data_IF_628684915414
#
_entry.id   IF_628684915414
#
_cell.length_a   1.000
_cell.length_b   1.000
_cell.length_c   1.000
_cell.angle_alpha   90.00
_cell.angle_beta   90.00
_cell.angle_gamma   90.00
#
_symmetry.space_group_name_H-M   'P 1'
#
loop_
_entity.id
_entity.type
_entity.pdbx_description
1 polymer ?
#
# COMPACT_ATOMS: atom_id res chain seq x y z
N UNK A 1 21.86 -6.15 16.22
CA UNK A 1 20.19 -5.21 15.63
C UNK A 1 20.19 -4.51 17.33
N UNK A 2 19.56 -3.14 17.57
CA UNK A 2 19.93 -2.28 18.56
C UNK A 2 18.52 -3.03 19.72
N UNK A 3 18.54 -3.23 20.67
CA UNK A 3 17.73 -3.99 21.94
C UNK A 3 17.33 -2.71 22.51
N UNK A 4 15.88 -1.99 22.22
CA UNK A 4 15.75 -0.61 23.42
C UNK A 4 15.25 -1.46 24.06
N UNK A 5 15.49 -1.14 25.24
CA UNK A 5 14.52 -1.72 26.91
C UNK A 5 14.78 -0.12 27.48
N UNK A 6 13.83 -0.01 28.31
CA UNK A 6 12.77 -1.08 28.75
C UNK A 6 11.55 -1.44 27.57
N UNK A 7 11.00 -2.46 28.05
CA UNK A 7 9.46 -2.61 27.28
C UNK A 7 8.44 -2.67 28.10
N UNK A 8 7.61 -2.29 28.05
CA UNK A 8 6.37 -2.20 28.79
C UNK A 8 5.09 -3.23 28.13
N UNK A 9 4.06 -3.82 28.53
CA UNK A 9 3.11 -4.58 27.78
C UNK A 9 2.01 -3.66 27.66
N UNK A 10 2.03 -2.05 27.79
CA UNK A 10 1.08 -1.20 27.74
C UNK A 10 1.02 -0.25 26.26
N UNK A 11 -0.18 -0.41 25.88
CA UNK A 11 -0.61 -0.06 24.43
C UNK A 11 -0.84 1.39 24.53
N UNK A 12 0.13 2.73 23.85
CA UNK A 12 -0.24 3.70 23.69
C UNK A 12 -0.80 3.95 22.34
N UNK A 13 -2.34 4.65 22.07
CA UNK A 13 -3.16 4.74 21.19
C UNK A 13 -2.88 6.12 21.06
N UNK A 14 -3.57 6.48 19.34
CA UNK A 14 -3.39 7.51 18.74
C UNK A 14 -4.61 7.89 18.42
N UNK A 15 -5.36 9.17 17.62
CA UNK A 15 -6.59 9.10 16.79
C UNK A 15 -6.22 8.84 15.21
N UNK A 16 -7.14 8.48 14.74
CA UNK A 16 -7.22 7.50 13.23
C UNK A 16 -6.97 8.12 12.23
N UNK A 17 -6.97 10.07 12.72
CA UNK A 17 -6.77 10.43 11.58
C UNK A 17 -5.49 10.84 11.96
N UNK A 18 -4.68 11.05 12.90
CA UNK A 18 -3.03 11.31 13.33
C UNK A 18 -2.42 10.92 12.25
N UNK A 19 -1.39 11.50 11.68
CA UNK A 19 -0.69 11.08 11.33
C UNK A 19 1.11 10.99 11.29
N UNK A 20 1.46 10.66 11.51
CA UNK A 20 2.90 9.98 12.28
C UNK A 20 3.90 10.13 11.10
N UNK A 21 4.55 11.41 10.64
CA UNK A 21 5.52 11.38 9.19
C UNK A 21 7.14 11.72 10.27
N UNK A 22 7.58 11.13 9.36
CA UNK A 22 9.31 11.05 9.79
C UNK A 22 10.36 11.16 8.11
N UNK A 23 10.94 11.83 7.87
CA UNK A 23 12.20 11.60 6.83
C UNK A 23 13.75 11.39 7.39
N UNK A 24 14.06 10.02 6.64
CA UNK A 24 15.53 9.90 7.46
C UNK A 24 16.47 10.48 5.29
N UNK A 25 17.56 10.43 6.17
CA UNK A 25 18.74 9.83 5.20
C UNK A 25 19.01 8.66 4.44
N UNK A 26 19.92 8.59 4.03
CA UNK A 26 20.02 7.45 3.13
C UNK A 26 20.68 6.55 4.48
N UNK A 27 21.03 6.43 5.25
CA UNK A 27 21.86 5.76 6.65
C UNK A 27 20.59 5.57 7.80
N UNK A 28 19.54 6.10 7.15
CA UNK A 28 18.18 5.69 8.22
C UNK A 28 18.73 6.68 9.01
N UNK A 29 18.95 7.63 9.41
CA UNK A 29 19.12 9.29 10.54
C UNK A 29 18.13 9.68 10.23
N UNK A 30 17.03 10.50 11.45
CA UNK A 30 16.02 11.12 11.12
C UNK A 30 16.52 12.44 10.90
N UNK A 31 15.91 12.89 9.62
CA UNK A 31 16.10 14.22 9.03
C UNK A 31 14.90 15.46 9.65
N UNK A 32 13.94 14.95 9.91
CA UNK A 32 12.67 15.28 9.95
C UNK A 32 11.17 14.88 10.77
N UNK A 33 10.64 15.36 11.65
CA UNK A 33 9.66 14.36 11.80
C UNK A 33 8.56 15.37 12.51
N UNK A 34 7.17 15.67 12.16
CA UNK A 34 6.04 16.06 12.72
C UNK A 34 5.71 16.18 14.42
N UNK A 35 5.06 16.69 14.82
CA UNK A 35 4.70 16.94 16.02
C UNK A 35 3.94 15.74 16.57
N UNK A 36 2.91 15.51 16.10
CA UNK A 36 2.42 13.67 15.95
C UNK A 36 2.97 12.66 16.80
N UNK A 37 4.47 12.80 15.54
CA UNK A 37 5.48 11.48 15.89
C UNK A 37 6.13 11.90 17.29
N UNK A 38 6.32 13.42 17.31
CA UNK A 38 7.46 13.27 18.61
C UNK A 38 6.12 13.13 19.44
N UNK A 39 5.27 13.25 19.91
CA UNK A 39 3.94 13.33 21.04
C UNK A 39 3.91 11.73 21.13
N UNK A 40 3.66 10.99 19.56
CA UNK A 40 3.35 9.62 20.08
C UNK A 40 4.72 8.46 20.79
N UNK A 41 5.38 9.23 20.35
CA UNK A 41 7.12 8.40 20.53
C UNK A 41 7.42 8.52 21.95
N UNK A 42 6.99 10.04 22.62
CA UNK A 42 7.33 10.48 23.65
C UNK A 42 8.93 11.07 24.14
N UNK A 43 9.83 11.18 22.81
CA UNK A 43 11.47 11.58 22.29
C UNK A 43 10.79 13.01 22.06
N UNK A 44 11.93 14.09 22.75
CA UNK A 44 11.70 15.45 22.27
C UNK A 44 12.52 15.43 20.38
N UNK A 45 11.54 16.50 19.62
CA UNK A 45 12.53 16.56 18.80
C UNK A 45 13.66 16.75 18.24
N UNK A 46 14.78 17.37 19.38
CA UNK A 46 16.27 17.26 19.48
C UNK A 46 16.46 15.48 19.40
N UNK A 47 16.55 15.16 20.08
CA UNK A 47 16.65 13.43 20.75
C UNK A 47 16.14 12.40 19.18
N UNK A 48 14.98 13.26 18.60
CA UNK A 48 14.89 12.13 17.60
C UNK A 48 15.59 12.79 16.24
N UNK A 49 16.02 13.84 16.09
CA UNK A 49 16.67 14.67 14.93
C UNK A 49 18.21 13.50 14.93
N UNK A 50 18.62 13.62 13.49
CA UNK A 50 19.93 12.74 13.37
C UNK A 50 19.92 11.46 14.31
N UNK A 51 18.91 11.05 14.98
CA UNK A 51 19.04 9.94 16.05
C UNK A 51 18.72 8.88 14.67
N UNK A 52 19.24 7.94 14.42
CA UNK A 52 19.37 6.62 13.57
C UNK A 52 17.50 6.44 13.93
N UNK A 53 16.53 5.45 13.07
CA UNK A 53 15.37 5.53 13.15
C UNK A 53 14.66 4.29 14.22
N UNK A 54 15.95 3.69 14.22
CA UNK A 54 15.35 2.58 14.94
C UNK A 54 15.43 2.96 16.58
N UNK A 55 15.56 3.99 17.16
CA UNK A 55 15.48 4.52 18.35
C UNK A 55 13.87 4.24 18.65
N UNK A 56 13.27 3.69 17.69
CA UNK A 56 11.69 3.77 18.38
C UNK A 56 11.12 2.43 17.97
N UNK A 57 12.14 1.14 17.84
CA UNK A 57 12.30 0.47 17.39
C UNK A 57 11.74 -0.73 18.41
N UNK A 58 10.92 -1.54 18.45
CA UNK A 58 10.08 -2.57 19.56
C UNK A 58 11.20 -3.82 18.79
N UNK A 59 11.50 -4.15 20.43
CA UNK A 59 12.28 -5.58 20.19
C UNK A 59 11.19 -6.87 19.82
N UNK A 60 10.03 -6.89 19.87
CA UNK A 60 8.64 -7.93 19.42
C UNK A 60 9.31 -8.12 17.87
N UNK A 61 9.38 -7.04 17.03
CA UNK A 61 9.79 -6.49 15.57
C UNK A 61 10.35 -8.01 15.46
N UNK A 62 10.53 -9.02 14.04
CA UNK A 62 11.70 -9.25 13.89
C UNK A 62 12.77 -8.58 12.75
N UNK A 63 13.69 -8.91 12.94
CA UNK A 63 14.65 -8.94 12.07
C UNK A 63 14.61 -9.20 10.85
N UNK A 64 13.88 -9.67 10.05
CA UNK A 64 13.57 -9.84 8.75
C UNK A 64 12.53 -9.30 8.06
N UNK A 65 11.47 -8.46 8.78
CA UNK A 65 10.55 -7.29 8.47
C UNK A 65 11.54 -6.49 8.43
N UNK A 66 12.69 -5.78 8.88
CA UNK A 66 13.28 -4.51 8.59
C UNK A 66 14.24 -5.29 7.62
N UNK A 67 15.37 -6.40 7.61
CA UNK A 67 15.81 -6.62 6.62
C UNK A 67 14.90 -6.36 4.60
N UNK A 68 13.62 -7.10 4.85
CA UNK A 68 12.88 -6.91 3.90
C UNK A 68 12.92 -4.95 3.57
N UNK A 69 12.22 -4.72 4.70
CA UNK A 69 12.11 -3.32 4.37
C UNK A 69 13.05 -2.57 4.11
N UNK A 70 14.26 -2.74 4.39
CA UNK A 70 15.78 -2.28 3.36
C UNK A 70 16.15 -2.53 1.88
N UNK A 71 15.91 -4.02 1.92
CA UNK A 71 15.87 -4.52 0.89
C UNK A 71 15.03 -3.82 -0.47
N UNK A 72 14.01 -3.62 0.03
CA UNK A 72 12.95 -2.87 -1.16
C UNK A 72 13.08 -1.68 -1.32
N UNK A 73 13.21 -0.58 -0.19
CA UNK A 73 14.06 1.02 -0.75
C UNK A 73 15.13 1.38 -1.19
N UNK A 74 16.26 -0.02 -1.02
CA UNK A 74 17.19 0.00 -1.34
C UNK A 74 16.98 -0.04 -3.20
N UNK A 75 16.02 -0.57 -3.75
CA UNK A 75 15.63 -1.16 -5.40
C UNK A 75 14.66 0.20 -5.67
N UNK A 76 14.70 1.47 -4.68
CA UNK A 76 14.03 2.44 -5.01
C UNK A 76 12.43 2.37 -5.10
N UNK A 77 11.68 0.93 -4.11
CA UNK A 77 10.56 0.65 -4.47
C UNK A 77 9.70 1.15 -3.07
N UNK A 78 8.85 1.37 -3.12
CA UNK A 78 8.11 1.63 -1.82
C UNK A 78 7.85 0.56 -1.04
N UNK A 79 7.68 0.58 0.46
CA UNK A 79 7.83 -0.93 1.53
C UNK A 79 6.30 -0.26 2.53
N UNK A 80 5.26 -1.13 2.49
CA UNK A 80 4.19 -0.85 4.06
C UNK A 80 4.30 -2.24 4.77
N UNK A 81 3.85 -2.28 6.16
CA UNK A 81 3.93 -3.08 6.76
C UNK A 81 3.39 -2.50 8.46
N UNK A 82 2.75 -3.45 9.07
CA UNK A 82 2.24 -3.15 10.70
C UNK A 82 3.66 -3.48 11.23
N UNK A 83 3.78 -2.02 12.12
CA UNK A 83 4.99 -2.03 12.47
C UNK A 83 4.59 -1.95 14.18
N UNK A 84 5.47 -2.46 15.34
CA UNK A 84 5.28 -2.24 16.50
C UNK A 84 6.32 -1.18 16.79
N UNK A 85 5.77 -0.24 17.31
CA UNK A 85 7.22 0.91 17.73
C UNK A 85 7.32 1.11 19.38
N UNK A 86 7.87 1.42 19.46
CA UNK A 86 8.44 1.80 21.29
C UNK A 86 8.47 3.18 22.21
N UNK A 87 8.00 3.74 22.45
CA UNK A 87 7.57 4.71 23.21
C UNK A 87 9.34 5.58 24.07
N UNK A 88 9.56 6.35 24.66
CA UNK A 88 11.28 6.87 25.28
C UNK A 88 10.20 5.83 26.71
N UNK A 89 9.19 5.93 26.83
CA UNK A 89 8.88 5.24 28.32
C UNK A 89 8.92 4.01 28.70
N UNK A 90 8.83 3.15 27.67
CA UNK A 90 9.25 1.64 27.43
C UNK A 90 7.51 1.25 26.49
N UNK A 91 6.38 2.02 26.63
CA UNK A 91 4.98 1.35 26.02
C UNK A 91 5.85 1.33 24.57
N UNK A 92 4.18 0.66 24.16
CA UNK A 92 4.25 0.37 22.59
C UNK A 92 3.12 1.50 22.19
N UNK A 93 3.33 1.37 20.51
CA UNK A 93 2.41 1.92 19.70
C UNK A 93 2.22 1.31 18.38
N UNK A 94 1.16 0.73 17.87
CA UNK A 94 1.42 0.40 16.57
C UNK A 94 0.75 1.05 15.56
N UNK A 95 1.44 0.57 14.34
CA UNK A 95 1.53 1.69 13.09
C UNK A 95 1.68 0.97 11.94
N UNK A 96 0.66 1.36 10.88
CA UNK A 96 0.25 0.80 9.44
C UNK A 96 1.74 1.63 8.81
N UNK A 97 2.69 1.37 8.45
CA UNK A 97 3.52 2.69 7.71
C UNK A 97 3.85 2.36 6.67
N UNK A 98 3.46 3.44 5.62
CA UNK A 98 4.21 3.39 4.11
C UNK A 98 5.60 4.16 4.41
N UNK A 99 6.31 3.65 3.70
CA UNK A 99 7.80 4.26 3.43
C UNK A 99 7.98 4.58 1.83
N UNK A 100 8.17 5.29 1.82
CA UNK A 100 8.78 5.96 0.29
C UNK A 100 10.38 6.45 0.17
N UNK A 101 11.00 5.74 -1.06
CA UNK A 101 12.08 7.00 -1.12
C UNK A 101 11.73 7.70 -1.78
N UNK A 102 12.56 9.03 -0.94
CA UNK A 102 12.79 10.46 -1.71
C UNK A 102 13.84 10.47 -2.67
N UNK A 103 13.51 10.88 -3.92
CA UNK A 103 14.25 10.65 -5.16
C UNK A 103 14.86 12.48 -5.37
N UNK A 104 15.70 12.91 -5.62
CA UNK A 104 16.41 14.08 -6.11
C UNK A 104 16.92 14.00 -7.81
N UNK A 105 16.38 14.29 -8.64
CA UNK A 105 17.42 14.42 -9.27
C UNK A 105 17.50 13.17 -10.40
N UNK A 106 16.73 12.05 -10.46
CA UNK A 106 16.61 10.58 -10.10
C UNK A 106 17.25 9.79 -9.73
N UNK A 107 17.64 10.18 -8.23
CA UNK A 107 18.41 9.67 -6.93
C UNK A 107 18.16 9.58 -5.80
N UNK A 108 18.00 8.30 -5.08
CA UNK A 108 17.47 8.57 -3.81
C UNK A 108 18.61 9.14 -2.92
N UNK A 109 17.96 9.86 -1.84
CA UNK A 109 18.40 11.26 -1.15
C UNK A 109 17.92 10.25 -0.04
N UNK A 110 16.86 10.10 0.60
CA UNK A 110 16.50 9.51 1.69
C UNK A 110 15.11 8.69 1.86
N UNK A 111 14.41 8.76 3.13
CA UNK A 111 13.51 8.14 3.07
C UNK A 111 12.34 8.78 3.63
N UNK A 112 11.33 8.65 2.91
CA UNK A 112 10.10 8.87 4.41
C UNK A 112 9.05 8.14 4.42
N UNK A 113 8.14 8.32 5.89
CA UNK A 113 7.39 7.56 6.44
C UNK A 113 6.22 8.20 6.57
N UNK A 114 5.37 7.91 6.33
CA UNK A 114 3.98 8.07 6.83
C UNK A 114 2.91 6.78 7.35
N UNK A 115 2.45 7.26 8.75
CA UNK A 115 2.27 6.09 9.33
C UNK A 115 0.98 6.85 9.69
N UNK A 116 0.61 5.64 9.96
CA UNK A 116 -1.40 5.53 10.07
C UNK A 116 -1.81 4.57 11.41
N UNK A 117 -3.12 4.66 12.40
CA UNK A 117 -3.48 3.76 12.99
C UNK A 117 -3.56 2.73 12.12
N UNK A 118 -3.02 1.29 12.56
CA UNK A 118 -3.58 -0.01 12.08
C UNK A 118 -5.34 -0.22 12.46
N UNK A 119 -5.59 -0.95 11.66
CA UNK A 119 -7.15 -2.33 12.28
C UNK A 119 -6.52 -2.97 13.66
N UNK A 120 -7.44 -3.45 14.10
CA UNK A 120 -7.06 -4.22 15.22
C UNK A 120 -6.92 -5.92 14.81
N UNK A 121 -7.72 -6.04 13.53
CA UNK A 121 -7.00 -7.00 12.50
C UNK A 121 -6.10 -6.99 12.51
N UNK A 122 -5.04 -5.85 11.53
CA UNK A 122 -3.86 -5.90 11.22
C UNK A 122 -3.11 -6.45 12.12
N UNK A 123 -3.01 -5.76 13.46
CA UNK A 123 -2.50 -5.96 14.37
C UNK A 123 -2.39 -7.59 14.76
N UNK A 124 -3.89 -8.32 14.66
CA UNK A 124 -3.38 -9.22 15.26
C UNK A 124 -2.59 -10.56 14.27
N UNK A 125 -2.86 -10.12 12.99
CA UNK A 125 -2.33 -10.32 11.56
C UNK A 125 -0.53 -10.42 11.98
N UNK A 126 -0.47 -8.85 12.07
CA UNK A 126 0.79 -8.85 12.50
C UNK A 126 1.62 -10.14 13.73
N UNK A 127 0.88 -9.54 15.08
CA UNK A 127 1.53 -9.98 16.19
C UNK A 127 1.61 -11.77 15.82
N UNK A 128 0.36 -12.46 14.91
CA UNK A 128 0.61 -13.81 14.85
C UNK A 128 2.10 -14.47 13.96
N UNK A 129 2.16 -13.54 12.69
CA UNK A 129 3.39 -13.40 11.85
C UNK A 129 5.06 -13.25 12.82
N UNK A 130 4.33 -12.14 13.36
CA UNK A 130 6.09 -11.66 14.27
C UNK A 130 6.63 -12.94 15.16
N UNK A 131 5.19 -13.52 16.02
CA UNK A 131 5.47 -14.86 17.13
C UNK A 131 6.02 -15.98 15.85
N UNK A 132 5.64 -16.15 15.18
CA UNK A 132 6.11 -17.36 14.01
C UNK A 132 7.32 -17.33 13.43
N UNK A 133 8.07 -15.98 12.97
CA UNK A 133 8.96 -15.61 12.71
C UNK A 133 10.10 -16.06 14.02
N UNK A 134 9.79 -15.11 15.07
CA UNK A 134 10.38 -15.47 16.42
C UNK A 134 10.71 -16.66 16.76
N UNK A 135 9.86 -17.72 16.93
CA UNK A 135 10.06 -19.29 16.94
C UNK A 135 10.65 -20.06 15.35
N UNK A 136 11.14 -19.21 14.93
CA UNK A 136 11.99 -19.79 13.81
C UNK A 136 11.18 -20.83 12.60
N UNK A 137 10.17 -20.35 12.88
CA UNK A 137 9.19 -21.08 11.49
C UNK A 137 9.22 -19.91 10.19
N UNK A 138 8.96 -20.80 8.84
CA UNK A 138 8.83 -20.14 8.20
C UNK A 138 7.85 -19.15 8.05
N UNK A 139 8.45 -17.63 7.39
CA UNK A 139 6.98 -16.53 7.38
C UNK A 139 6.26 -16.85 6.73
N UNK A 140 6.29 -17.42 5.51
CA UNK A 140 4.93 -17.90 4.77
C UNK A 140 4.58 -19.55 4.80
N UNK A 141 3.50 -19.88 4.96
CA UNK A 141 3.04 -21.23 5.09
C UNK A 141 3.18 -21.52 4.08
N UNK A 142 3.65 -22.88 3.98
CA UNK A 142 4.05 -23.68 2.84
C UNK A 142 2.61 -24.03 2.17
N UNK A 143 1.16 -24.28 3.08
CA UNK A 143 0.00 -24.37 3.03
C UNK A 143 -0.47 -22.88 1.88
N UNK A 144 0.09 -21.97 1.78
CA UNK A 144 -0.54 -20.75 1.20
C UNK A 144 0.65 -20.41 0.03
N UNK A 145 1.25 -21.41 -0.53
CA UNK A 145 1.73 -21.60 -1.58
C UNK A 145 1.39 -22.60 -2.49
N UNK A 146 1.11 -23.34 -1.62
CA UNK A 146 0.42 -24.85 -2.35
C UNK A 146 -1.46 -24.77 -2.38
N UNK A 147 -1.55 -24.20 -1.62
CA UNK A 147 -3.37 -24.38 -1.47
C UNK A 147 -3.73 -23.88 -3.10
N UNK A 148 -3.46 -22.43 -3.22
CA UNK A 148 -3.92 -21.34 -4.49
C UNK A 148 -3.48 -22.75 -5.99
N UNK A 149 -2.32 -23.81 -5.93
CA UNK A 149 -2.01 -24.22 -6.86
C UNK A 149 -3.12 -25.53 -6.88
N UNK A 150 -3.40 -25.79 -5.76
CA UNK A 150 -4.19 -27.20 -5.85
C UNK A 150 -5.27 -26.53 -6.15
N UNK A 151 -6.17 -25.66 -5.91
CA UNK A 151 -7.07 -24.90 -6.19
C UNK A 151 -7.27 -24.53 -7.67
N UNK A 152 -6.20 -24.19 -8.67
CA UNK A 152 -6.48 -23.74 -9.37
C UNK A 152 -6.29 -24.97 -10.68
N UNK A 153 -5.78 -26.10 -10.19
CA UNK A 153 -5.94 -27.07 -11.04
C UNK A 153 -7.42 -27.99 -10.29
N UNK A 154 -7.59 -28.12 -9.29
CA UNK A 154 -8.53 -28.92 -9.23
C UNK A 154 -9.87 -29.06 -10.46
N UNK A 155 -10.28 -27.98 -11.00
CA UNK A 155 -11.90 -28.21 -11.73
C UNK A 155 -11.32 -28.96 -13.24
N UNK A 156 -9.96 -28.51 -13.60
CA UNK A 156 -8.98 -29.37 -14.86
C UNK A 156 -9.09 -30.63 -14.09
N UNK A 157 -8.69 -31.00 -13.07
CA UNK A 157 -8.49 -32.72 -12.65
C UNK A 157 -9.88 -33.18 -12.97
N UNK A 158 -11.12 -32.69 -12.39
CA UNK A 158 -12.64 -32.94 -12.49
C UNK A 158 -12.86 -33.62 -14.16
N UNK A 159 -12.08 -32.44 -15.16
CA UNK A 159 -13.13 -32.53 -16.09
C UNK A 159 -11.89 -34.22 -16.62
N UNK A 160 -10.95 -33.47 -16.23
CA UNK A 160 -9.83 -35.19 -16.69
C UNK A 160 -10.59 -36.31 -16.52
N UNK A 161 -11.41 -36.57 -15.25
CA UNK A 161 -11.71 -37.57 -14.64
C UNK A 161 -12.78 -37.79 -14.93
N UNK A 162 -13.72 -36.83 -15.99
CA UNK A 162 -14.75 -37.13 -16.56
C UNK A 162 -14.69 -37.98 -17.63
N UNK A 163 -13.69 -37.51 -18.33
CA UNK A 163 -13.46 -37.57 -19.50
C UNK A 163 -12.87 -38.80 -19.66
N UNK A 164 -12.25 -39.06 -18.49
CA UNK A 164 -11.32 -40.93 -18.00
C UNK A 164 -12.87 -41.88 -18.06
N UNK A 165 -13.61 -41.51 -17.22
CA UNK A 165 -15.19 -42.06 -17.17
C UNK A 165 -15.75 -42.73 -18.68
N UNK A 166 -15.76 -41.56 -19.09
CA UNK A 166 -16.76 -41.52 -20.37
C UNK A 166 -16.15 -42.44 -21.38
N UNK A 167 -14.47 -42.45 -21.44
CA UNK A 167 -14.00 -42.96 -22.47
C UNK A 167 -13.85 -44.48 -22.05
N UNK A 168 -14.07 -45.03 -20.79
CA UNK A 168 -14.12 -46.37 -20.18
C UNK A 168 -15.32 -47.25 -20.27
N UNK A 169 -16.32 -46.06 -20.10
CA UNK A 169 -17.91 -46.46 -20.55
C UNK A 169 -18.17 -46.79 -22.18
N UNK A 170 -17.80 -46.38 -23.00
CA UNK A 170 -17.55 -46.01 -24.56
C UNK A 170 -16.41 -47.68 -24.99
N UNK A 171 -15.93 -48.27 -23.55
CA UNK A 171 -15.57 -49.74 -23.69
C UNK A 171 -14.64 -50.25 -24.87
N UNK A 172 -14.09 -48.73 -24.98
CA UNK A 172 -12.76 -48.89 -26.20
C UNK A 172 -11.52 -48.34 -26.02
N UNK A 173 -10.64 -49.27 -25.90
CA UNK A 173 -9.28 -48.71 -25.23
C UNK A 173 -8.76 -47.74 -26.19
N UNK A 174 -9.22 -47.70 -27.58
CA UNK A 174 -8.53 -46.14 -28.53
C UNK A 174 -9.81 -44.63 -27.96
N UNK A 175 -10.83 -45.33 -27.10
CA UNK A 175 -11.63 -43.99 -26.75
C UNK A 175 -11.01 -43.40 -25.61
N UNK A 176 -10.58 -44.45 -24.69
CA UNK A 176 -9.76 -44.01 -23.47
C UNK A 176 -8.43 -42.89 -24.17
N UNK A 177 -7.83 -43.62 -24.95
CA UNK A 177 -6.46 -42.81 -25.38
C UNK A 177 -6.95 -41.58 -26.17
N UNK A 178 -7.90 -41.53 -26.70
CA UNK A 178 -8.49 -40.24 -27.20
C UNK A 178 -8.53 -39.14 -26.02
N UNK A 179 -9.41 -39.77 -25.37
CA UNK A 179 -10.05 -38.62 -24.03
C UNK A 179 -8.62 -38.24 -23.01
N UNK A 180 -7.87 -38.81 -23.16
CA UNK A 180 -6.77 -38.79 -21.96
C UNK A 180 -6.26 -37.85 -22.75
N UNK A 181 -5.52 -37.83 -24.42
CA UNK A 181 -4.74 -37.01 -25.20
C UNK A 181 -5.19 -35.69 -25.51
N UNK A 182 -6.85 -35.52 -25.41
CA UNK A 182 -7.51 -34.18 -25.44
C UNK A 182 -7.82 -33.53 -24.17
N UNK A 183 -8.11 -34.26 -22.90
CA UNK A 183 -8.45 -33.63 -21.73
C UNK A 183 -7.22 -32.97 -20.90
N UNK A 184 -5.75 -33.44 -21.24
CA UNK A 184 -4.83 -33.04 -20.72
C UNK A 184 -4.34 -31.69 -21.25
N UNK A 185 -4.16 -31.77 -22.55
CA UNK A 185 -4.17 -30.36 -23.22
C UNK A 185 -4.89 -29.47 -22.92
N UNK A 186 -6.09 -29.78 -23.10
CA UNK A 186 -7.32 -28.69 -22.77
C UNK A 186 -7.25 -28.35 -21.67
N UNK A 187 -7.13 -28.83 -20.44
CA UNK A 187 -6.92 -28.74 -19.13
C UNK A 187 -5.36 -27.34 -18.77
N UNK A 188 -4.27 -27.96 -19.61
CA UNK A 188 -2.56 -26.98 -19.51
C UNK A 188 -3.90 -25.85 -20.49
N UNK A 189 -3.95 -25.55 -21.35
CA UNK A 189 -4.43 -24.61 -22.56
C UNK A 189 -5.38 -23.79 -21.61
N UNK A 190 -6.42 -24.04 -20.69
CA UNK A 190 -7.65 -23.80 -20.06
C UNK A 190 -6.78 -23.27 -18.78
N UNK A 191 -5.90 -23.85 -17.88
CA UNK A 191 -4.99 -23.19 -16.96
C UNK A 191 -4.30 -21.93 -17.78
N UNK A 192 -3.23 -21.97 -18.93
CA UNK A 192 -2.24 -21.39 -19.12
C UNK A 192 -3.42 -19.66 -19.93
N UNK A 193 -4.75 -20.23 -19.89
CA UNK A 193 -5.92 -19.00 -20.70
C UNK A 193 -6.20 -18.07 -19.15
N UNK A 194 -6.56 -18.86 -18.16
CA UNK A 194 -7.09 -18.38 -16.60
C UNK A 194 -5.94 -17.57 -16.28
N UNK A 195 -4.23 -18.12 -16.05
CA UNK A 195 -3.40 -17.56 -15.89
C UNK A 195 -3.05 -16.42 -16.42
N UNK A 196 -3.31 -16.07 -17.68
CA UNK A 196 -2.46 -15.13 -18.46
C UNK A 196 -3.47 -13.70 -18.00
N UNK A 197 -4.20 -13.65 -17.86
CA UNK A 197 -4.83 -12.53 -17.30
C UNK A 197 -4.64 -12.35 -16.03
N UNK A 198 -4.44 -13.08 -15.27
CA UNK A 198 -3.90 -13.02 -13.77
C UNK A 198 -2.53 -12.54 -14.22
N UNK A 199 -1.51 -12.78 -14.52
CA UNK A 199 -0.22 -12.75 -15.07
C UNK A 199 -0.17 -11.24 -15.57
N UNK A 200 -0.78 -10.48 -16.39
CA UNK A 200 -0.74 -9.46 -16.46
C UNK A 200 -1.34 -8.62 -15.58
N UNK A 201 -2.08 -9.04 -14.69
CA UNK A 201 -2.33 -7.91 -13.69
C UNK A 201 -1.30 -7.91 -12.48
N UNK A 202 -0.38 -9.01 -12.54
CA UNK A 202 0.37 -9.45 -11.42
C UNK A 202 1.64 -8.57 -12.03
N UNK A 203 1.47 -8.34 -13.26
CA UNK A 203 3.05 -7.65 -13.99
C UNK A 203 2.62 -6.01 -13.64
N UNK A 204 1.38 -5.44 -13.89
CA UNK A 204 1.43 -4.42 -13.35
C UNK A 204 1.98 -4.04 -11.55
N UNK A 205 1.20 -4.88 -11.26
CA UNK A 205 0.86 -5.34 -9.73
C UNK A 205 2.69 -4.69 -9.24
N UNK A 206 3.32 -5.38 -9.98
CA UNK A 206 5.20 -5.74 -9.45
C UNK A 206 5.90 -4.19 -9.24
N UNK A 207 4.98 -3.21 -9.93
CA UNK A 207 5.43 -1.95 -9.80
C UNK A 207 4.73 -1.07 -8.31
N UNK A 208 4.24 -2.64 -7.70
CA UNK A 208 4.16 -1.70 -6.47
C UNK A 208 4.32 -2.73 -4.81
N UNK A 209 3.84 -2.70 -3.78
CA UNK A 209 4.33 -3.36 -2.89
C UNK A 209 2.98 -4.67 -2.62
N UNK A 210 4.05 -5.90 -3.27
CA UNK A 210 3.14 -7.34 -3.46
C UNK A 210 3.73 -7.88 -2.61
N UNK A 211 4.44 -8.01 -2.22
CA UNK A 211 5.35 -8.93 -1.36
C UNK A 211 4.79 -10.06 -0.10
N UNK A 212 4.94 -11.19 -0.59
CA UNK A 212 3.88 -12.18 0.13
C UNK A 212 3.96 -12.64 1.65
N UNK A 213 5.23 -11.72 2.43
CA UNK A 213 5.18 -11.49 3.56
C UNK A 213 4.24 -10.96 4.22
N UNK A 214 4.47 -9.47 4.09
CA UNK A 214 3.60 -8.31 3.64
C UNK A 214 2.39 -8.50 3.70
N UNK A 215 1.84 -9.11 2.93
CA UNK A 215 0.56 -9.75 1.98
C UNK A 215 0.02 -10.30 3.90
N UNK A 216 0.55 -10.97 4.38
CA UNK A 216 0.13 -11.66 5.45
C UNK A 216 -0.23 -10.79 7.03
N UNK A 217 0.07 -9.56 6.74
CA UNK A 217 -0.09 -8.47 7.67
C UNK A 217 -1.85 -7.83 7.39
N UNK A 218 -2.42 -8.10 5.78
CA UNK A 218 -3.12 -7.20 5.39
C UNK A 218 -4.08 -7.98 5.44
N UNK A 219 -4.23 -8.88 4.55
CA UNK A 219 -5.05 -10.29 3.73
C UNK A 219 -5.17 -11.49 4.58
N UNK A 220 -6.21 -12.15 4.75
CA UNK A 220 -6.32 -13.67 4.54
C UNK A 220 -6.12 -14.81 3.12
N UNK A 221 -6.53 -13.45 2.18
CA UNK A 221 -6.57 -14.15 0.53
C UNK A 221 -4.80 -14.48 0.63
N UNK A 222 -4.92 -15.48 -0.51
CA UNK A 222 -3.34 -16.51 -0.89
C UNK A 222 -3.38 -16.16 -2.47
N UNK A 223 -2.03 -16.86 -2.53
CA UNK A 223 -1.22 -16.36 -3.74
C UNK A 223 -1.39 -15.27 -4.75
N UNK A 224 -1.84 -14.85 -5.88
CA UNK A 224 -2.27 -14.15 -6.76
C UNK A 224 -3.18 -13.04 -6.12
N UNK A 225 -4.46 -13.51 -5.93
CA UNK A 225 -5.72 -12.49 -4.81
C UNK A 225 -4.62 -11.56 -4.06
N UNK A 226 -4.05 -12.81 -3.02
CA UNK A 226 -3.18 -11.63 -2.32
C UNK A 226 -2.44 -10.84 -2.41
N UNK A 227 -1.63 -10.82 -3.58
CA UNK A 227 -0.81 -10.25 -4.40
C UNK A 227 -1.29 -8.86 -4.52
N UNK A 228 -2.52 -9.42 -5.94
CA UNK A 228 -3.04 -7.75 -6.33
C UNK A 228 -3.99 -7.05 -5.49
N UNK A 229 -4.85 -7.69 -3.94
CA UNK A 229 -5.38 -7.05 -2.76
C UNK A 229 -4.09 -6.01 -2.41
N UNK A 230 -2.99 -6.48 -1.87
CA UNK A 230 -1.56 -5.84 -1.36
C UNK A 230 -1.39 -4.99 -2.88
N UNK A 231 -1.70 -4.64 -3.61
CA UNK A 231 -1.26 -4.01 -4.52
C UNK A 231 -2.33 -2.60 -4.92
N UNK A 232 -3.60 -3.23 -4.65
CA UNK A 232 -4.37 -2.41 -4.23
C UNK A 232 -4.29 -1.58 -3.13
N UNK A 233 -4.34 -1.69 -2.19
CA UNK A 233 -3.95 -1.19 -0.96
C UNK A 233 -2.65 -0.99 -0.58
N UNK A 234 -1.98 -0.76 -1.36
CA UNK A 234 -0.67 0.00 -1.60
C UNK A 234 -0.85 1.25 -2.86
N UNK A 235 -1.46 0.96 -3.32
CA UNK A 235 -1.81 2.47 -4.48
C UNK A 235 -2.54 3.38 -3.36
N UNK A 236 -3.87 2.52 -3.11
CA UNK A 236 -4.61 3.50 -1.38
C UNK A 236 -3.68 4.04 -0.92
N UNK A 237 -2.89 3.59 -0.38
CA UNK A 237 -1.58 3.99 1.02
C UNK A 237 -0.33 5.04 0.03
N UNK A 238 -0.47 5.11 -1.26
CA UNK A 238 0.08 6.06 -1.96
C UNK A 238 -0.44 7.10 -2.13
N UNK A 239 -1.97 6.94 -2.63
CA UNK A 239 -2.75 8.25 -2.58
C UNK A 239 -2.99 8.78 -1.35
N UNK A 240 -2.88 7.91 -0.40
CA UNK A 240 -3.30 8.55 0.69
C UNK A 240 -2.25 9.71 1.74
N UNK A 241 -0.79 9.27 1.03
CA UNK A 241 0.35 9.71 1.18
C UNK A 241 0.78 10.50 0.69
N UNK A 242 0.51 10.82 -0.83
CA UNK A 242 0.64 12.26 -1.49
C UNK A 242 -0.88 13.16 -0.94
N UNK A 243 -1.59 12.58 -0.72
CA UNK A 243 -3.01 13.59 -0.20
C UNK A 243 -2.51 14.64 0.97
N UNK A 244 -1.82 14.13 1.99
CA UNK A 244 -1.02 14.42 3.41
C UNK A 244 -0.15 15.03 3.77
N UNK A 245 0.74 14.91 2.05
CA UNK A 245 1.84 15.61 1.70
C UNK A 245 1.01 16.70 1.30
N UNK A 246 0.47 16.57 0.39
CA UNK A 246 -0.13 18.02 -0.49
C UNK A 246 -0.97 19.45 1.02
N UNK A 247 -1.95 18.17 2.19
CA UNK A 247 -1.95 19.31 3.00
C UNK A 247 -1.34 19.88 3.80
N UNK A 248 0.03 18.97 4.39
CA UNK A 248 1.02 19.30 5.53
C UNK A 248 1.61 20.41 4.62
N UNK A 249 1.91 19.99 3.26
CA UNK A 249 2.45 21.09 2.44
C UNK A 249 1.81 22.53 2.20
N UNK A 250 0.29 22.49 2.29
CA UNK A 250 -0.21 23.38 2.03
C UNK A 250 -0.68 23.96 3.34
N UNK A 251 -0.60 23.64 4.22
CA UNK A 251 -0.32 24.34 5.84
C UNK A 251 0.62 25.04 6.09
N UNK A 252 1.69 24.19 5.74
CA UNK A 252 3.33 24.98 5.50
C UNK A 252 2.92 26.28 4.82
N UNK A 253 3.11 26.10 4.02
CA UNK A 253 2.64 27.32 2.96
C UNK A 253 1.38 28.12 3.61
N UNK A 254 0.53 28.15 3.92
CA UNK A 254 -0.65 28.73 4.76
C UNK A 254 0.19 29.57 6.15
N UNK A 255 0.93 28.80 6.58
CA UNK A 255 1.60 29.30 7.77
C UNK A 255 2.51 30.69 7.29
N UNK A 256 3.73 29.97 5.98
CA UNK A 256 4.62 30.96 5.61
C UNK A 256 4.08 32.18 5.34
N UNK A 257 2.70 32.20 4.33
CA UNK A 257 1.96 33.12 3.80
C UNK A 257 1.63 34.42 4.93
N UNK A 258 1.02 33.91 6.00
CA UNK A 258 0.50 34.38 7.58
C UNK A 258 1.74 34.79 7.76
N UNK A 259 3.19 34.35 7.89
CA UNK A 259 4.23 35.08 8.55
C UNK A 259 4.68 36.21 7.57
N UNK A 260 5.14 36.01 6.34
CA UNK A 260 5.10 36.89 5.52
C UNK A 260 3.94 37.88 5.27
N UNK A 261 2.59 38.22 5.66
CA UNK A 261 1.33 38.69 5.98
C UNK A 261 2.45 40.11 6.74
N UNK A 262 2.08 39.07 8.02
CA UNK A 262 2.89 39.73 9.75
C UNK A 262 4.23 40.78 8.94
N UNK A 263 5.18 39.80 8.11
CA UNK A 263 6.07 40.63 7.99
C UNK A 263 6.18 42.07 6.97
N UNK A 264 5.10 42.11 6.18
CA UNK A 264 4.71 42.84 5.01
C UNK A 264 4.13 44.35 5.97
N UNK A 265 3.19 43.52 7.14
CA UNK A 265 2.59 44.47 7.80
C UNK A 265 3.81 45.62 8.82
N UNK A 266 4.36 44.43 9.22
CA UNK A 266 5.55 45.20 10.37
C UNK A 266 6.38 46.20 9.18
N UNK A 267 6.74 45.77 8.33
CA UNK A 267 7.56 46.41 7.17
C UNK A 267 6.71 47.76 6.72
N UNK A 268 5.08 47.45 6.48
CA UNK A 268 4.00 48.70 6.51
C UNK A 268 4.65 49.71 7.54
N UNK A 269 4.56 49.23 8.50
CA UNK A 269 4.60 49.81 10.24
C UNK A 269 6.07 50.78 9.94
N UNK A 270 6.41 49.90 9.71
CA UNK A 270 8.61 50.67 9.79
C UNK A 270 8.47 51.52 8.82
N UNK A 271 8.26 51.54 7.43
CA UNK A 271 7.84 52.39 6.26
C UNK A 271 7.27 53.78 6.53
N UNK A 272 6.23 53.57 7.35
CA UNK A 272 5.25 54.64 7.68
C UNK A 272 6.24 55.64 8.93
N UNK A 273 6.96 54.82 10.07
CA UNK A 273 8.01 55.38 10.74
C UNK A 273 9.20 55.99 10.41
N UNK A 274 9.93 55.38 8.52
CA UNK A 274 10.77 55.75 7.79
C UNK A 274 9.91 56.91 7.21
N UNK A 275 8.98 56.75 6.64
CA UNK A 275 8.73 58.24 5.71
C UNK A 275 8.04 59.24 6.74
N UNK A 276 7.78 59.26 7.94
CA UNK A 276 7.71 60.65 9.04
C UNK A 276 9.12 60.91 9.16
N UNK A 277 10.55 60.16 9.31
CA UNK A 277 11.90 60.44 9.26
C UNK A 277 12.59 61.15 7.95
N UNK A 278 11.75 60.50 6.88
CA UNK A 278 12.41 61.02 5.47
C UNK A 278 11.83 62.09 4.83
N UNK A 279 10.74 62.53 5.81
CA UNK A 279 9.88 64.07 5.40
C UNK A 279 10.95 65.22 6.00
N UNK A 280 12.27 64.89 6.83
CA UNK A 280 12.69 65.28 7.62
C UNK A 280 14.33 65.41 6.36
N UNK A 281 14.35 64.60 5.62
CA UNK A 281 15.56 64.35 4.26
C UNK A 281 15.05 64.74 3.23
N UNK A 282 15.14 66.25 2.62
CA UNK A 282 14.45 66.31 1.69
C UNK A 282 15.52 65.53 -0.03
N UNK A 283 16.79 64.92 0.49
CA UNK A 283 17.64 64.65 -0.62
C UNK A 283 17.16 63.36 -1.21
N UNK A 284 16.65 62.68 -0.45
CA UNK A 284 16.07 61.32 -1.07
C UNK A 284 15.32 60.96 -1.93
N UNK A 285 14.62 61.90 -2.22
CA UNK A 285 13.22 61.65 -2.83
C UNK A 285 13.99 60.83 -4.30
N UNK A 286 14.98 61.06 -4.99
CA UNK A 286 15.38 60.96 -5.97
C UNK A 286 15.73 58.79 -6.18
N UNK A 287 16.49 58.63 -5.22
CA UNK A 287 16.88 57.34 -4.80
C UNK A 287 15.19 56.50 -4.40
N UNK A 288 14.20 57.57 -3.77
CA UNK A 288 12.70 56.47 -3.65
C UNK A 288 12.15 55.96 -4.95
N UNK A 289 12.44 57.17 -5.67
CA UNK A 289 11.61 56.90 -7.23
C UNK A 289 12.23 55.64 -7.59
N UNK A 290 13.75 55.20 -7.73
CA UNK A 290 14.15 54.24 -8.06
C UNK A 290 13.80 52.94 -7.59
N UNK A 291 13.76 53.05 -6.09
CA UNK A 291 13.72 51.81 -5.46
C UNK A 291 11.77 51.25 -5.62
N UNK A 292 10.69 52.72 -5.68
CA UNK A 292 9.32 52.38 -5.82
C UNK A 292 9.31 51.56 -7.25
N UNK A 293 10.11 51.96 -8.14
CA UNK A 293 10.23 50.89 -9.84
C UNK A 293 10.53 49.64 -9.33
N UNK A 294 11.62 49.40 -9.02
CA UNK A 294 11.77 48.17 -8.62
C UNK A 294 10.84 47.20 -7.85
N UNK A 295 10.28 47.60 -6.69
CA UNK A 295 9.15 47.14 -6.05
C UNK A 295 8.49 46.60 -6.94
N UNK A 296 7.77 47.65 -7.68
CA UNK A 296 6.30 47.31 -9.03
C UNK A 296 6.91 46.32 -9.94
N UNK A 297 7.75 46.34 -10.15
CA UNK A 297 9.01 45.38 -10.64
C UNK A 297 8.63 44.05 -10.36
N UNK A 298 9.25 43.96 -9.36
CA UNK A 298 9.15 42.57 -8.13
C UNK A 298 7.46 42.24 -7.66
N UNK A 299 6.69 43.24 -7.62
CA UNK A 299 5.15 42.49 -7.41
C UNK A 299 4.82 42.21 -8.62
N UNK A 300 4.89 42.81 -9.78
CA UNK A 300 4.42 42.22 -11.32
C UNK A 300 5.09 40.62 -11.36
N UNK A 301 6.70 40.40 -10.92
CA UNK A 301 6.78 38.81 -11.26
C UNK A 301 6.44 38.27 -10.30
N UNK A 302 5.97 38.92 -8.75
CA UNK A 302 5.02 37.88 -7.87
C UNK A 302 3.72 37.72 -8.75
N UNK A 303 3.06 38.31 -9.01
CA UNK A 303 1.72 38.56 -9.50
C UNK A 303 1.78 36.99 -10.95
N UNK A 304 2.72 37.03 -11.25
CA UNK A 304 3.15 35.83 -12.63
C UNK A 304 3.35 34.95 -11.90
N UNK A 305 4.23 35.01 -10.97
CA UNK A 305 4.72 33.61 -9.92
C UNK A 305 3.17 32.95 -9.56
N UNK A 306 2.00 33.78 -8.51
CA UNK A 306 1.04 33.23 -8.05
C UNK A 306 0.04 33.26 -9.78
N UNK A 307 -0.61 33.31 -10.36
CA UNK A 307 -0.92 33.06 -11.45
C UNK A 307 -0.25 31.90 -12.15
N UNK A 308 0.54 31.43 -12.13
CA UNK A 308 1.17 30.41 -12.66
C UNK A 308 0.88 29.19 -11.53
N UNK A 309 0.84 29.53 -9.58
CA UNK A 309 0.67 28.55 -9.16
C UNK A 309 -0.81 27.87 -9.58
N UNK A 310 -1.82 29.25 -9.63
CA UNK A 310 -2.88 28.94 -9.58
C UNK A 310 -3.70 28.26 -10.69
N UNK A 311 -2.57 28.43 -12.27
CA UNK A 311 -2.60 27.62 -13.23
C UNK A 311 -2.89 25.69 -12.95
N UNK A 312 -0.92 25.75 -12.06
CA UNK A 312 -0.62 24.45 -11.72
C UNK A 312 -1.84 23.79 -10.58
N UNK A 313 -2.41 24.45 -10.17
CA UNK A 313 -3.20 23.79 -8.51
C UNK A 313 -4.92 23.66 -9.50
N UNK A 314 -5.08 24.36 -10.37
CA UNK A 314 -6.49 23.82 -11.40
C UNK A 314 -6.13 22.78 -12.03
N UNK A 315 -4.57 22.57 -12.83
CA UNK A 315 -4.76 21.03 -13.91
C UNK A 315 -4.40 20.02 -12.96
N UNK A 316 -3.85 20.37 -11.15
CA UNK A 316 -3.80 19.17 -10.35
C UNK A 316 -5.14 18.45 -10.09
N UNK A 317 -6.02 19.72 -9.64
CA UNK A 317 -7.48 19.49 -9.37
C UNK A 317 -8.15 18.41 -10.78
N UNK A 318 -7.55 18.53 -12.29
CA UNK A 318 -8.21 17.93 -12.80
C UNK A 318 -7.55 16.67 -13.33
N UNK A 319 -6.43 16.43 -12.79
CA UNK A 319 -5.81 15.48 -13.01
C UNK A 319 -6.58 14.59 -11.82
N UNK A 320 -6.73 15.11 -10.97
CA UNK A 320 -7.20 14.39 -9.23
C UNK A 320 -8.76 14.05 -9.71
N UNK A 321 -9.56 14.70 -10.44
CA UNK A 321 -10.76 14.12 -10.80
C UNK A 321 -11.12 12.79 -11.72
N UNK A 322 -10.03 13.48 -12.86
CA UNK A 322 -9.32 12.05 -13.76
C UNK A 322 -9.73 10.60 -13.19
N UNK A 323 -8.28 10.87 -11.99
CA UNK A 323 -7.90 9.83 -11.40
C UNK A 323 -8.50 9.23 -10.42
N UNK A 324 -9.94 9.70 -10.26
CA UNK A 324 -10.83 9.34 -9.28
C UNK A 324 -12.29 9.02 -10.05
N UNK A 325 -12.03 9.17 -11.13
CA UNK A 325 -13.55 8.44 -12.49
C UNK A 325 -12.90 7.07 -12.91
N UNK A 326 -10.96 7.19 -13.20
CA UNK A 326 -10.67 6.03 -13.54
C UNK A 326 -10.61 5.00 -12.48
N UNK A 327 -10.91 5.44 -10.95
CA UNK A 327 -10.59 4.66 -9.71
C UNK A 327 -12.55 4.24 -9.51
N UNK A 328 -13.23 4.83 -10.11
CA UNK A 328 -14.22 4.85 -9.88
C UNK A 328 -15.29 3.67 -10.98
N UNK A 329 -14.57 3.69 -12.36
CA UNK A 329 -14.63 2.22 -13.31
C UNK A 329 -14.09 1.12 -12.60
N UNK A 330 -12.90 1.61 -12.63
CA UNK A 330 -11.92 0.05 -11.81
C UNK A 330 -12.62 -0.04 -10.88
N UNK A 331 -13.34 0.08 -9.77
CA UNK A 331 -14.03 -0.18 -8.97
C UNK A 331 -15.13 -0.80 -9.53
N UNK A 332 -16.16 -0.08 -10.16
CA UNK A 332 -17.22 -0.82 -10.81
C UNK A 332 -16.75 -2.17 -11.58
N UNK A 333 -15.42 -2.64 -12.53
CA UNK A 333 -15.01 -3.59 -13.25
C UNK A 333 -14.64 -4.32 -12.37
N UNK A 334 -14.05 -4.29 -10.99
CA UNK A 334 -14.02 -5.60 -10.15
C UNK A 334 -15.37 -6.13 -9.06
N UNK A 335 -16.44 -4.89 -8.96
CA UNK A 335 -17.17 -5.24 -8.49
C UNK A 335 -18.03 -6.77 -9.69
N UNK A 336 -18.17 -5.82 -10.80
CA UNK A 336 -18.89 -7.06 -11.98
C UNK A 336 -18.28 -8.00 -12.02
N UNK A 337 -16.76 -8.44 -11.79
CA UNK A 337 -15.95 -9.47 -12.06
C UNK A 337 -16.49 -10.22 -10.43
N UNK A 338 -16.49 -9.80 -9.38
CA UNK A 338 -17.00 -10.17 -8.48
C UNK A 338 -18.20 -10.68 -8.11
N UNK A 339 -19.13 -10.32 -8.83
CA UNK A 339 -20.32 -11.03 -9.70
C UNK A 339 -20.46 -11.61 -10.33
N UNK A 340 -19.62 -12.11 -11.17
CA UNK A 340 -19.50 -12.88 -12.29
C UNK A 340 -18.66 -14.53 -11.65
N UNK A 341 -18.07 -14.06 -10.70
CA UNK A 341 -17.36 -15.07 -9.96
C UNK A 341 -17.83 -15.90 -8.93
N UNK A 342 -19.21 -14.91 -8.29
CA UNK A 342 -19.77 -15.84 -7.28
C UNK A 342 -21.20 -16.27 -8.52
N UNK A 343 -21.09 -15.61 -9.69
CA UNK A 343 -22.48 -16.74 -10.04
C UNK A 343 -21.61 -18.11 -10.87
N UNK A 344 -20.02 -18.22 -10.79
CA UNK A 344 -19.50 -19.03 -11.84
C UNK A 344 -19.41 -19.96 -10.24
N UNK A 345 -19.11 -19.53 -9.17
CA UNK A 345 -19.57 -20.18 -7.82
C UNK A 345 -20.95 -21.17 -7.54
N UNK A 346 -21.43 -20.63 -7.94
CA UNK A 346 -23.09 -20.77 -7.70
C UNK A 346 -23.32 -22.03 -8.89
N UNK A 347 -23.05 -21.68 -10.16
CA UNK A 347 -23.44 -22.28 -11.25
C UNK A 347 -22.00 -24.22 -10.99
N UNK A 348 -21.06 -23.77 -10.12
CA UNK A 348 -19.94 -24.82 -10.05
C UNK A 348 -20.69 -25.88 -9.00
N UNK A 349 -21.28 -24.91 -7.73
CA UNK A 349 -22.30 -25.67 -6.82
C UNK A 349 -23.58 -26.55 -7.29
N UNK A 350 -24.30 -25.93 -8.00
CA UNK A 350 -25.28 -27.21 -9.16
C UNK A 350 -24.81 -27.91 -9.66
N UNK A 351 -23.54 -27.76 -10.12
CA UNK A 351 -22.78 -29.10 -11.23
C UNK A 351 -22.37 -29.96 -10.10
N UNK A 352 -22.03 -29.44 -9.08
CA UNK A 352 -21.65 -30.54 -8.00
C UNK A 352 -23.14 -30.93 -7.42
N UNK A 353 -24.22 -30.65 -7.31
CA UNK A 353 -25.43 -31.35 -6.91
C UNK A 353 -26.08 -32.63 -8.06
N UNK A 354 -25.28 -31.89 -9.14
CA UNK A 354 -25.76 -32.67 -10.02
C UNK A 354 -24.65 -33.72 -10.36
N UNK A 355 -23.59 -33.87 -9.80
CA UNK A 355 -22.38 -34.82 -10.03
C UNK A 355 -23.05 -36.24 -9.20
N UNK A 356 -23.64 -35.17 -7.90
CA UNK A 356 -23.73 -35.98 -6.51
C UNK A 356 -24.97 -37.06 -7.08
N UNK A 357 -25.77 -36.63 -7.87
CA UNK A 357 -27.24 -37.50 -7.63
C UNK A 357 -26.56 -38.28 -9.03
N UNK A 358 -25.57 -38.01 -10.02
CA UNK A 358 -25.24 -39.35 -10.90
C UNK A 358 -24.94 -39.96 -10.29
N UNK A 359 -23.38 -39.62 -9.19
CA UNK A 359 -22.91 -40.76 -8.02
C UNK A 359 -23.80 -41.43 -7.33
N UNK A 360 -24.85 -40.65 -6.77
CA UNK A 360 -26.50 -41.58 -6.43
C UNK A 360 -26.83 -42.66 -7.34
N UNK A 361 -26.85 -42.18 -8.67
CA UNK A 361 -27.40 -43.22 -9.49
C UNK A 361 -26.80 -44.70 -9.58
N UNK A 362 -25.32 -44.26 -10.12
CA UNK A 362 -23.97 -44.97 -10.18
C UNK A 362 -23.94 -45.87 -8.71
N UNK A 363 -24.25 -45.50 -7.92
CA UNK A 363 -24.81 -46.23 -6.80
C UNK A 363 -25.81 -46.89 -6.60
N UNK A 364 -26.83 -46.89 -6.80
CA UNK A 364 -27.61 -47.44 -7.11
C UNK A 364 -27.44 -48.49 -8.52
N UNK A 365 -27.22 -48.35 -9.25
CA UNK A 365 -26.96 -49.05 -10.55
C UNK A 365 -25.95 -50.16 -10.05
N UNK A 366 -24.66 -49.94 -9.52
CA UNK A 366 -23.70 -50.83 -8.74
C UNK A 366 -24.41 -51.60 -8.13
N UNK A 367 -25.34 -51.54 -7.26
CA UNK A 367 -26.15 -52.41 -6.43
C UNK A 367 -26.73 -53.13 -7.03
N UNK A 368 -27.78 -52.74 -7.84
CA UNK A 368 -28.49 -53.36 -8.97
C UNK A 368 -27.80 -54.25 -9.59
N UNK A 369 -26.71 -54.24 -10.17
CA UNK A 369 -25.81 -55.00 -11.03
C UNK A 369 -25.10 -56.41 -9.68
N UNK A 370 -24.82 -55.46 -8.52
CA UNK A 370 -24.28 -56.86 -7.62
C UNK A 370 -25.73 -58.05 -7.39
N UNK A 371 -26.79 -57.29 -6.87
CA UNK A 371 -28.03 -57.92 -7.24
C UNK A 371 -28.44 -58.65 -8.46
N UNK A 372 -27.97 -58.76 -9.45
CA UNK A 372 -28.25 -59.16 -10.33
C UNK A 372 -27.48 -60.34 -10.99
N UNK A 373 -26.36 -60.41 -10.19
CA UNK A 373 -25.26 -61.23 -9.77
C UNK A 373 -25.08 -62.51 -9.02
N UNK A 374 -26.01 -62.38 -7.75
CA UNK A 374 -26.43 -62.94 -6.88
C UNK A 374 -27.54 -64.41 -7.93
#
# INVERSE_FOLDING_TARGET
MRNNQPVTQRERTFPAQQRLISTTDLKGQITYCNDAFVEVSGFTREELLRAPHNIVRHPDVPSAVFDHMWTTLKKGRPWMGIVKNRSKNGDHYWVNAYVTPITENNQVVGYESVRVKPTAEQIRRAETLYRRINTGKSAVPASNQWLPVVQAWMPFMLVSQIGFMIGHWIGSNWGFILAAMLSVPLGLAGIAWQTRGIKRLLKLAEQTTSDPLIAQMYTDSRGAEARLEMAMLSQEARLKTCLTRLQDTAEQLTLQAREADKLAHNSSAGLERQRSETEQVATAVNEMAATTLEVASNVARAAIATQEANRLTSEGRSIAAETREAIQRLSQSVGDTGETVTRLAQDSSEIGGVVDVIKGIADQTNLLALNAAI
#
